data_IF_847735476335
#
_entry.id   IF_847735476335
#
_cell.length_a   1.000
_cell.length_b   1.000
_cell.length_c   1.000
_cell.angle_alpha   90.00
_cell.angle_beta   90.00
_cell.angle_gamma   90.00
#
_symmetry.space_group_name_H-M   'P 1'
#
loop_
_entity.id
_entity.type
_entity.pdbx_description
1 polymer ?
#
# COMPACT_ATOMS: atom_id res chain seq x y z
N UNK A 1 -3.04 2.04 6.25
CA UNK A 1 -3.34 1.98 5.21
C UNK A 1 -4.47 3.01 5.10
N UNK A 2 -4.71 3.66 3.77
CA UNK A 2 -6.50 4.19 4.02
C UNK A 2 -7.13 2.98 3.77
N UNK A 3 -7.12 2.06 3.42
CA UNK A 3 -8.20 0.76 3.09
C UNK A 3 -8.10 0.21 4.72
N UNK A 4 -7.24 -0.13 5.22
CA UNK A 4 -7.74 -0.34 6.85
C UNK A 4 -8.00 0.47 7.66
N UNK A 5 -8.02 1.80 7.55
CA UNK A 5 -8.52 2.92 8.46
C UNK A 5 -10.38 2.93 7.94
N UNK A 6 -10.68 2.49 7.11
CA UNK A 6 -12.19 2.28 7.01
C UNK A 6 -12.95 1.93 8.68
N UNK A 7 -12.34 1.30 8.82
CA UNK A 7 -13.49 0.28 10.08
C UNK A 7 -13.02 1.31 10.90
N UNK A 8 -12.12 2.07 11.29
CA UNK A 8 -11.97 3.20 12.31
C UNK A 8 -12.48 4.17 12.35
N UNK A 9 -13.10 4.73 10.75
CA UNK A 9 -13.85 5.99 10.81
C UNK A 9 -15.09 6.02 10.94
N UNK A 10 -15.82 4.68 10.65
CA UNK A 10 -17.21 4.30 10.63
C UNK A 10 -17.80 3.12 11.30
N UNK A 11 -19.26 3.26 11.60
CA UNK A 11 -19.51 2.54 12.38
C UNK A 11 -19.90 2.28 14.10
N UNK A 12 -20.29 1.67 14.76
CA UNK A 12 -20.43 1.71 15.90
C UNK A 12 -19.21 1.31 16.70
N UNK A 13 -17.90 1.58 16.17
CA UNK A 13 -16.84 1.14 16.92
C UNK A 13 -15.38 2.44 16.77
N UNK A 14 -16.14 3.60 15.84
CA UNK A 14 -15.66 4.55 15.14
C UNK A 14 -14.78 4.74 16.48
N UNK A 15 -13.46 5.48 15.90
CA UNK A 15 -12.49 5.96 17.05
C UNK A 15 -11.88 7.07 16.36
N UNK A 16 -11.23 8.67 17.02
CA UNK A 16 -11.36 9.93 16.67
C UNK A 16 -9.90 9.55 15.98
N UNK A 17 -9.81 9.15 14.62
CA UNK A 17 -8.87 9.27 14.02
C UNK A 17 -8.11 9.86 12.42
N UNK A 18 -7.36 10.19 12.21
CA UNK A 18 -7.61 11.06 10.94
C UNK A 18 -5.99 11.05 10.63
N UNK A 19 -5.57 10.52 9.19
CA UNK A 19 -4.66 10.65 8.44
C UNK A 19 -4.33 12.09 8.30
N UNK A 20 -3.04 12.17 8.44
CA UNK A 20 -2.72 13.44 8.10
C UNK A 20 -0.88 13.71 7.11
N UNK A 21 -0.79 12.46 6.61
CA UNK A 21 0.15 12.51 5.70
C UNK A 21 -0.13 11.28 5.03
N UNK A 22 0.12 11.69 3.35
CA UNK A 22 0.68 10.40 2.95
C UNK A 22 1.77 9.77 2.69
N UNK A 23 2.42 8.80 2.94
CA UNK A 23 3.96 8.44 2.73
C UNK A 23 4.52 8.36 1.55
N UNK A 24 3.89 7.49 0.29
CA UNK A 24 4.32 7.31 -0.65
C UNK A 24 2.86 7.70 -1.17
N UNK A 25 2.98 8.01 -2.52
CA UNK A 25 1.74 9.43 -3.36
C UNK A 25 1.18 8.34 -3.90
N UNK A 26 2.08 7.15 -4.56
CA UNK A 26 0.86 6.44 -5.49
C UNK A 26 0.91 4.92 -4.96
N UNK A 27 -0.11 3.90 -4.65
CA UNK A 27 -0.16 2.86 -4.41
C UNK A 27 0.87 1.93 -5.31
N UNK A 28 1.95 1.12 -4.75
CA UNK A 28 2.69 0.10 -5.02
C UNK A 28 2.38 -1.11 -4.98
N UNK A 29 1.23 -1.71 -4.51
CA UNK A 29 0.56 -2.88 -4.51
C UNK A 29 0.41 -3.74 -5.46
N UNK A 30 -0.02 -4.90 -5.56
CA UNK A 30 -0.53 -5.52 -6.56
C UNK A 30 -0.10 -6.91 -6.31
N UNK A 31 0.06 -7.89 -7.18
CA UNK A 31 -0.02 -8.97 -7.45
C UNK A 31 1.51 -9.89 -8.00
N UNK A 32 2.15 -10.67 -7.42
CA UNK A 32 3.37 -10.70 -7.62
C UNK A 32 3.70 -12.49 -8.02
N UNK A 33 3.71 -13.13 -8.91
CA UNK A 33 4.00 -14.51 -8.98
C UNK A 33 5.47 -15.08 -10.04
N UNK A 34 5.41 -16.44 -9.64
CA UNK A 34 6.50 -16.80 -10.80
C UNK A 34 6.48 -16.76 -12.23
N UNK A 35 7.68 -16.36 -12.43
CA UNK A 35 7.83 -15.88 -14.01
C UNK A 35 7.20 -16.64 -14.84
N UNK A 36 6.63 -16.03 -15.78
CA UNK A 36 5.84 -17.33 -17.39
C UNK A 36 4.82 -18.56 -17.02
N UNK A 37 4.53 -18.16 -15.83
CA UNK A 37 3.27 -19.27 -15.62
C UNK A 37 1.95 -18.96 -15.73
N UNK A 38 2.18 -17.98 -16.54
CA UNK A 38 0.51 -17.40 -17.15
C UNK A 38 -0.20 -15.87 -15.93
N UNK A 39 0.66 -15.57 -15.14
CA UNK A 39 -0.04 -14.67 -14.30
C UNK A 39 -0.01 -13.13 -13.84
N UNK A 40 0.67 -12.89 -15.32
CA UNK A 40 1.18 -11.48 -15.62
C UNK A 40 0.40 -10.89 -16.04
N UNK A 41 -0.77 -11.11 -15.71
CA UNK A 41 -2.52 -10.06 -15.88
C UNK A 41 -3.12 -10.73 -14.76
N UNK A 42 -4.59 -10.17 -14.50
CA UNK A 42 -5.67 -10.76 -13.37
C UNK A 42 -6.07 -12.30 -13.65
N UNK A 43 -6.78 -12.45 -14.86
CA UNK A 43 -6.78 -13.19 -15.51
C UNK A 43 -5.80 -14.75 -15.05
N UNK A 44 -5.07 -14.94 -15.27
CA UNK A 44 -4.26 -15.59 -15.07
C UNK A 44 -3.86 -15.90 -13.82
N UNK A 45 -5.08 -15.57 -12.83
CA UNK A 45 -5.45 -15.75 -11.35
C UNK A 45 -6.19 -17.42 -11.42
N UNK A 46 -7.05 -17.69 -12.95
CA UNK A 46 -7.86 -18.64 -12.71
C UNK A 46 -7.37 -20.19 -12.35
N UNK A 47 -7.84 -20.43 -11.51
CA UNK A 47 -7.28 -22.09 -10.97
C UNK A 47 -5.74 -22.08 -9.98
N UNK A 48 -5.05 -20.70 -9.79
CA UNK A 48 -4.32 -20.29 -9.31
C UNK A 48 -4.36 -20.56 -7.90
N UNK A 49 -3.30 -20.77 -7.12
CA UNK A 49 -3.09 -20.19 -5.11
C UNK A 49 -2.68 -19.47 -5.50
N UNK A 50 -3.69 -18.85 -4.17
CA UNK A 50 -3.52 -17.45 -4.07
C UNK A 50 -3.30 -17.32 -2.45
N UNK A 51 -2.12 -17.04 -2.53
CA UNK A 51 -2.21 -16.76 -0.64
C UNK A 51 -3.21 -15.67 -0.20
N UNK A 52 -4.25 -15.66 0.68
CA UNK A 52 -5.11 -14.72 1.17
C UNK A 52 -4.96 -14.08 2.50
N UNK A 53 -5.43 -13.15 3.16
CA UNK A 53 -5.60 -13.10 4.35
C UNK A 53 -7.14 -12.78 4.85
N UNK A 54 -7.55 -13.50 3.97
CA UNK A 54 -9.35 -13.28 4.18
C UNK A 54 -10.32 -12.44 4.16
N UNK A 55 -9.96 -11.23 3.59
CA UNK A 55 -10.72 -10.06 3.84
C UNK A 55 -11.52 -9.76 2.97
N UNK A 56 -12.28 -9.24 3.01
CA UNK A 56 -13.69 -9.19 1.82
C UNK A 56 -13.39 -7.85 0.90
N UNK A 57 -12.19 -6.67 1.60
CA UNK A 57 -11.77 -5.62 0.46
C UNK A 57 -10.70 -6.11 0.07
N UNK A 58 -9.74 -7.10 0.24
CA UNK A 58 -8.62 -7.49 -0.61
C UNK A 58 -9.76 -8.40 -1.49
N UNK A 59 -10.52 -9.34 -1.20
CA UNK A 59 -11.13 -10.42 -2.28
C UNK A 59 -11.79 -9.59 -3.31
N UNK A 60 -12.52 -8.33 -2.83
CA UNK A 60 -13.29 -7.64 -3.65
C UNK A 60 -12.47 -6.45 -5.00
N UNK A 61 -11.56 -6.42 -4.15
CA UNK A 61 -10.52 -5.34 -5.07
C UNK A 61 -9.43 -6.38 -6.12
N UNK A 62 -9.44 -7.79 -5.74
CA UNK A 62 -8.90 -8.83 -6.37
C UNK A 62 -10.22 -9.43 -8.00
N UNK A 63 -10.91 -9.50 -6.88
CA UNK A 63 -12.40 -9.58 -8.13
C UNK A 63 -12.53 -8.70 -9.20
N UNK A 64 -12.42 -7.48 -8.52
CA UNK A 64 -12.38 -6.57 -9.51
C UNK A 64 -11.47 -6.31 -11.05
N UNK A 65 -10.50 -6.29 -10.61
CA UNK A 65 -9.40 -6.23 -11.18
C UNK A 65 -9.34 -7.43 -12.22
N UNK A 66 -9.94 -8.93 -11.92
CA UNK A 66 -9.99 -10.11 -12.47
C UNK A 66 -11.12 -10.10 -13.31
N UNK A 67 -12.36 -9.12 -13.00
CA UNK A 67 -13.49 -9.34 -13.81
C UNK A 67 -13.40 -7.85 -15.22
N UNK A 68 -12.37 -6.85 -14.89
CA UNK A 68 -11.89 -5.77 -15.82
C UNK A 68 -10.81 -6.65 -16.95
N UNK A 69 -10.44 -7.32 -16.67
CA UNK A 69 -9.56 -8.53 -17.52
C UNK A 69 -10.26 -9.77 -17.94
N UNK A 70 -11.46 -10.03 -17.25
CA UNK A 70 -12.06 -11.05 -18.33
C UNK A 70 -11.86 -12.27 -17.63
N UNK A 71 -11.56 -12.20 -16.61
CA UNK A 71 -11.32 -13.22 -15.80
C UNK A 71 -12.42 -13.67 -14.40
N UNK A 72 -12.40 -14.47 -14.35
CA UNK A 72 -13.93 -15.10 -12.83
C UNK A 72 -12.76 -15.35 -11.65
N UNK A 73 -13.18 -14.36 -10.67
CA UNK A 73 -12.28 -14.25 -9.29
C UNK A 73 -12.95 -16.01 -8.74
N UNK A 74 -13.85 -16.30 -8.90
CA UNK A 74 -14.58 -17.71 -8.20
C UNK A 74 -13.84 -19.17 -8.67
N UNK A 75 -12.78 -18.91 -9.69
CA UNK A 75 -11.69 -20.15 -10.22
C UNK A 75 -10.43 -19.92 -9.27
N UNK A 76 -10.30 -18.80 -8.54
CA UNK A 76 -9.14 -18.51 -7.30
C UNK A 76 -9.22 -19.67 -6.82
N UNK A 77 -8.10 -20.37 -6.19
CA UNK A 77 -8.28 -21.11 -4.80
C UNK A 77 -7.25 -20.30 -3.90
N UNK A 78 -8.43 -19.58 -2.87
CA UNK A 78 -7.79 -19.37 -1.75
C UNK A 78 -7.26 -19.51 -0.50
N UNK A 79 -5.54 -19.39 -0.66
CA UNK A 79 -5.20 -20.37 0.20
C UNK A 79 -5.04 -19.21 1.90
N UNK A 80 -6.08 -19.58 2.81
CA UNK A 80 -5.45 -18.75 3.88
C UNK A 80 -4.19 -19.10 4.33
N UNK A 81 -3.59 -17.98 4.49
CA UNK A 81 -2.33 -18.08 4.64
C UNK A 81 -1.42 -16.22 5.58
N UNK A 82 -0.76 -16.57 6.44
CA UNK A 82 0.41 -15.82 6.92
C UNK A 82 1.27 -15.61 6.44
N UNK A 83 1.69 -15.42 5.71
CA UNK A 83 2.86 -15.67 4.45
C UNK A 83 3.67 -14.42 5.16
N UNK A 84 5.12 -15.08 5.34
CA UNK A 84 6.34 -14.00 6.50
C UNK A 84 7.38 -13.69 5.37
N UNK A 85 7.11 -14.63 4.39
CA UNK A 85 8.33 -14.79 3.08
C UNK A 85 8.15 -15.40 2.10
N UNK A 86 7.48 -14.03 1.41
CA UNK A 86 6.78 -14.09 -0.07
C UNK A 86 7.51 -14.93 -0.97
N UNK A 87 8.85 -14.61 -1.12
CA UNK A 87 10.03 -15.51 -2.48
C UNK A 87 10.42 -16.94 -1.68
N UNK A 88 10.06 -17.21 -0.40
CA UNK A 88 10.11 -18.69 -0.54
C UNK A 88 8.99 -19.45 -0.43
N UNK A 89 7.63 -18.63 -0.51
CA UNK A 89 6.29 -19.12 -0.58
C UNK A 89 6.50 -19.46 -2.38
N UNK A 90 6.90 -18.56 -2.82
CA UNK A 90 6.56 -19.22 -4.15
C UNK A 90 7.72 -19.81 -4.89
N UNK A 91 8.98 -19.40 -4.34
CA UNK A 91 10.15 -20.42 -4.57
C UNK A 91 9.72 -22.26 -4.41
N UNK A 92 9.19 -22.15 -3.23
CA UNK A 92 8.58 -23.49 -2.90
C UNK A 92 7.50 -24.00 -3.30
N UNK A 93 6.61 -23.24 -4.17
CA UNK A 93 5.16 -23.59 -4.54
C UNK A 93 4.35 -23.78 -3.76
N UNK A 94 4.41 -23.47 -2.73
CA UNK A 94 3.39 -23.34 -1.39
C UNK A 94 2.06 -22.43 -1.65
N UNK A 95 2.50 -21.53 -2.64
CA UNK A 95 1.24 -20.60 -2.98
C UNK A 95 1.76 -20.31 -4.61
N UNK A 96 0.86 -19.80 -5.86
CA UNK A 96 1.28 -19.61 -7.15
C UNK A 96 1.47 -17.79 -7.13
N UNK A 97 1.00 -16.95 -6.20
CA UNK A 97 0.31 -16.02 -6.70
C UNK A 97 0.22 -15.29 -4.65
N UNK A 98 0.70 -13.77 -4.50
CA UNK A 98 0.65 -13.18 -3.75
C UNK A 98 0.59 -11.50 -3.27
N UNK A 99 -0.18 -11.05 -2.46
CA UNK A 99 -0.83 -9.31 -2.93
C UNK A 99 0.74 -9.23 -2.00
N UNK A 100 1.82 -8.18 -2.55
CA UNK A 100 2.73 -7.39 -2.30
C UNK A 100 2.96 -5.91 -2.71
N UNK A 101 3.91 -5.55 -1.71
CA UNK A 101 3.84 -3.85 -2.27
C UNK A 101 5.61 -4.00 -2.56
N UNK A 102 5.47 -3.51 -3.67
CA UNK A 102 6.59 -3.53 -4.97
C UNK A 102 8.15 -3.00 -4.45
N UNK A 103 8.07 -2.15 -3.64
CA UNK A 103 8.93 -1.59 -3.11
C UNK A 103 9.61 -2.08 -1.86
N UNK A 104 9.18 -3.15 -1.89
CA UNK A 104 9.96 -4.21 -0.42
C UNK A 104 9.88 -5.54 -1.42
N UNK A 105 8.73 -6.31 -1.33
CA UNK A 105 9.00 -7.94 -1.72
C UNK A 105 9.16 -7.84 -3.96
N UNK A 106 9.23 -7.14 -4.32
CA UNK A 106 8.99 -7.16 -5.64
C UNK A 106 10.62 -6.30 -6.04
N UNK A 107 11.20 -5.87 -5.17
CA UNK A 107 12.71 -5.33 -5.27
C UNK A 107 13.17 -6.79 -4.36
N UNK A 108 12.19 -7.35 -3.41
CA UNK A 108 13.73 -8.67 -2.96
C UNK A 108 13.61 -9.67 -4.17
N UNK A 109 12.74 -9.46 -4.99
CA UNK A 109 12.73 -11.00 -5.76
C UNK A 109 14.16 -10.69 -7.21
N UNK A 110 13.77 -9.27 -7.29
CA UNK A 110 15.32 -8.71 -8.18
C UNK A 110 16.74 -8.93 -7.45
N UNK A 111 16.78 -8.15 -6.16
CA UNK A 111 17.77 -8.60 -5.42
C UNK A 111 18.84 -10.25 -5.41
N UNK A 112 17.59 -11.41 -5.04
CA UNK A 112 17.66 -12.48 -5.42
C UNK A 112 17.89 -13.29 -6.45
N UNK A 113 17.58 -12.47 -7.65
CA UNK A 113 17.53 -13.00 -9.00
C UNK A 113 16.74 -13.78 -8.89
N UNK A 114 15.35 -13.46 -8.34
CA UNK A 114 14.93 -14.93 -8.73
C UNK A 114 13.11 -13.97 -9.60
N UNK A 115 12.86 -14.48 -10.59
CA UNK A 115 12.49 -14.15 -11.74
C UNK A 115 10.96 -13.90 -11.23
N UNK A 116 10.00 -12.92 -11.61
CA UNK A 116 8.38 -13.17 -11.06
C UNK A 116 8.33 -12.09 -12.09
N UNK A 117 6.38 -12.27 -12.21
CA UNK A 117 5.61 -11.71 -13.03
C UNK A 117 4.87 -10.38 -11.80
N UNK A 118 4.81 -9.59 -12.21
CA UNK A 118 3.92 -8.50 -10.78
C UNK A 118 3.36 -7.75 -12.04
N UNK A 119 1.66 -7.62 -11.46
CA UNK A 119 0.78 -6.24 -12.06
C UNK A 119 0.35 -5.80 -11.09
N UNK A 120 0.24 -4.26 -10.57
CA UNK A 120 -0.36 -3.17 -10.40
C UNK A 120 -1.61 -3.11 -10.64
N UNK A 121 -2.55 -3.01 -9.13
CA UNK A 121 -3.72 -2.54 -8.88
C UNK A 121 -4.22 -1.64 -9.82
N UNK A 122 -3.18 -0.21 -9.36
CA UNK A 122 -3.10 0.85 -9.49
C UNK A 122 -3.28 0.92 -11.10
N UNK A 123 -2.40 -0.02 -12.14
CA UNK A 123 -2.77 0.31 -13.80
C UNK A 123 -3.22 -0.53 -14.46
N UNK A 124 -4.44 -1.17 -12.99
CA UNK A 124 -5.33 -1.64 -13.78
C UNK A 124 -7.09 -1.24 -13.57
N UNK A 125 -6.99 -0.26 -12.36
CA UNK A 125 -8.11 0.41 -12.35
C UNK A 125 -7.53 1.54 -11.32
N UNK A 126 -7.17 2.83 -11.64
CA UNK A 126 -7.25 4.17 -11.10
C UNK A 126 -7.75 4.08 -9.33
N UNK A 127 -9.10 3.81 -9.32
CA UNK A 127 -9.92 3.28 -7.80
C UNK A 127 -8.52 2.88 -6.50
N UNK A 128 -7.86 1.53 -7.40
CA UNK A 128 -6.45 0.91 -6.71
C UNK A 128 -5.66 2.10 -6.06
N UNK A 129 -5.18 3.02 -6.81
CA UNK A 129 -4.23 3.98 -6.64
C UNK A 129 -4.72 4.90 -4.88
N UNK A 130 -5.15 3.80 -3.84
CA UNK A 130 -5.25 4.70 -2.61
C UNK A 130 -3.92 4.50 -1.71
N UNK A 131 -4.31 5.25 -0.99
CA UNK A 131 -2.70 5.92 -0.25
C UNK A 131 -2.93 4.90 1.19
N UNK A 132 -1.27 4.24 1.04
CA UNK A 132 -0.81 3.33 1.31
C UNK A 132 0.87 2.87 1.43
N UNK A 133 1.18 3.50 2.39
CA UNK A 133 0.92 4.06 4.31
C UNK A 133 0.77 5.58 3.90
N UNK A 134 -0.30 5.26 5.52
CA UNK A 134 -0.25 6.88 5.74
C UNK A 134 -0.02 7.20 6.95
N UNK A 135 0.41 8.22 7.34
CA UNK A 135 0.38 9.05 8.68
C UNK A 135 -0.98 9.31 9.34
N UNK A 136 -1.26 8.50 10.86
CA UNK A 136 -2.29 8.56 12.01
C UNK A 136 -1.93 9.40 12.54
N UNK A 137 -3.41 10.14 13.17
CA UNK A 137 -3.08 10.87 14.43
C UNK A 137 -4.10 11.05 15.46
N UNK A 138 -4.46 10.95 16.83
CA UNK A 138 -5.69 10.99 17.61
C UNK A 138 -6.38 12.37 17.32
N UNK A 139 -7.68 12.76 16.32
CA UNK A 139 -8.10 13.59 15.75
C UNK A 139 -8.50 14.51 17.04
N UNK A 140 -9.13 14.22 18.36
CA UNK A 140 -8.94 15.36 19.31
C UNK A 140 -7.49 16.08 19.71
N UNK A 141 -7.03 14.74 20.12
CA UNK A 141 -5.35 15.69 20.81
C UNK A 141 -4.97 16.34 19.74
N UNK A 142 -4.76 15.83 18.12
CA UNK A 142 -4.24 17.10 17.61
C UNK A 142 -4.70 18.62 17.19
N UNK A 143 -6.04 18.23 17.24
CA UNK A 143 -6.60 19.75 17.59
C UNK A 143 -6.71 20.61 18.65
N UNK A 144 -6.14 19.87 19.94
CA UNK A 144 -5.53 20.55 21.44
C UNK A 144 -4.16 20.87 21.08
N UNK A 145 -3.46 20.27 20.10
CA UNK A 145 -1.81 19.96 20.10
C UNK A 145 -1.48 20.70 18.56
N UNK A 146 -2.41 21.68 18.25
CA UNK A 146 -2.04 21.98 16.48
C UNK A 146 -0.27 22.57 16.34
N UNK A 147 0.15 23.13 17.33
CA UNK A 147 1.38 23.40 16.73
C UNK A 147 2.64 22.06 16.94
N UNK A 148 2.39 21.50 17.93
CA UNK A 148 3.78 20.37 17.97
C UNK A 148 3.24 19.37 17.23
N UNK A 149 1.55 18.31 16.17
CA UNK A 149 1.14 17.89 15.20
C UNK A 149 2.24 18.45 13.89
N UNK A 150 2.08 20.00 14.06
CA UNK A 150 2.44 20.76 12.61
C UNK A 150 4.12 20.17 13.03
N UNK A 151 5.08 20.85 14.09
CA UNK A 151 6.23 20.35 14.15
C UNK A 151 6.71 19.07 13.98
N UNK A 152 6.03 18.06 14.50
CA UNK A 152 5.90 16.62 14.07
C UNK A 152 6.26 16.38 12.52
N UNK A 153 5.23 17.41 11.88
CA UNK A 153 4.87 16.36 10.64
C UNK A 153 6.20 17.46 9.53
N UNK A 154 6.10 18.53 9.83
CA UNK A 154 7.26 18.86 9.36
C UNK A 154 8.94 18.77 9.57
N UNK A 155 9.10 17.84 10.80
CA UNK A 155 10.49 17.10 11.08
C UNK A 155 9.90 16.21 10.23
N UNK A 156 9.10 15.12 10.19
CA UNK A 156 8.69 13.99 9.26
C UNK A 156 9.08 14.18 7.90
N UNK A 157 8.22 15.34 7.32
CA UNK A 157 8.74 16.13 5.83
C UNK A 157 10.55 16.07 5.52
N UNK A 158 10.83 16.86 6.50
CA UNK A 158 12.63 16.98 6.59
C UNK A 158 13.26 16.10 6.26
N UNK A 159 12.95 14.59 6.91
CA UNK A 159 13.71 13.79 6.86
C UNK A 159 13.38 12.91 5.83
N UNK A 160 11.89 13.00 5.01
CA UNK A 160 12.06 11.99 3.76
C UNK A 160 12.43 13.33 2.68
N UNK A 161 12.36 14.54 2.62
CA UNK A 161 12.92 15.13 1.97
C UNK A 161 14.26 15.13 1.50
N UNK A 162 15.29 14.58 2.85
CA UNK A 162 16.74 14.36 3.26
C UNK A 162 16.90 12.72 2.29
N UNK A 163 15.99 12.38 2.60
CA UNK A 163 15.47 10.56 2.17
C UNK A 163 15.77 10.75 0.54
N UNK A 164 15.26 11.03 0.02
CA UNK A 164 14.92 11.67 -1.48
C UNK A 164 16.16 12.48 -1.88
N UNK A 165 17.27 13.37 -1.31
CA UNK A 165 18.19 14.03 -1.94
C UNK A 165 19.60 12.97 -1.57
N UNK A 166 19.75 12.27 -0.48
CA UNK A 166 20.52 11.47 -0.20
C UNK A 166 20.27 9.91 0.25
N UNK A 167 19.77 9.17 -0.55
CA UNK A 167 19.09 7.77 -0.39
C UNK A 167 20.30 6.73 0.10
N UNK A 168 21.52 6.95 -0.38
CA UNK A 168 22.35 5.97 -0.38
C UNK A 168 22.77 6.42 1.57
N UNK A 169 23.01 7.14 1.87
CA UNK A 169 23.12 7.52 3.32
C UNK A 169 21.27 7.66 4.35
N UNK A 170 20.48 7.68 3.72
CA UNK A 170 19.24 7.25 4.45
C UNK A 170 19.00 5.43 4.72
N UNK A 171 20.10 4.97 3.36
CA UNK A 171 19.49 3.29 3.65
C UNK A 171 20.91 2.55 4.62
N UNK A 172 21.94 3.62 4.53
CA UNK A 172 23.06 3.36 5.35
C UNK A 172 22.62 3.56 7.01
N UNK A 173 21.85 4.17 6.94
CA UNK A 173 21.63 4.82 8.32
C UNK A 173 20.51 3.90 9.11
N UNK A 174 19.38 3.80 8.52
CA UNK A 174 18.72 2.35 8.30
C UNK A 174 19.48 1.12 8.72
N UNK A 175 20.04 1.03 7.74
CA UNK A 175 21.31 -0.58 8.26
C UNK A 175 21.80 -0.42 9.22
N UNK A 176 22.17 0.65 10.01
CA UNK A 176 23.10 1.00 11.55
C UNK A 176 22.01 0.58 12.37
N UNK A 177 20.85 1.29 12.46
CA UNK A 177 20.14 0.96 13.05
C UNK A 177 19.53 -0.26 13.53
N UNK A 178 18.87 -0.97 12.10
CA UNK A 178 18.12 -2.23 12.32
C UNK A 178 19.47 -3.47 10.86
N UNK A 179 20.70 -3.62 12.13
CA UNK A 179 21.58 -4.73 11.69
C UNK A 179 21.67 -6.16 10.70
N UNK A 180 20.20 -6.17 11.33
CA UNK A 180 19.34 -7.76 10.52
C UNK A 180 19.13 -7.61 9.40
N UNK A 181 19.01 -5.88 8.79
CA UNK A 181 18.42 -6.11 7.27
C UNK A 181 19.47 -6.43 6.25
N UNK A 182 19.12 -6.72 5.19
CA UNK A 182 19.83 -6.99 4.32
C UNK A 182 20.20 -5.75 3.27
N UNK A 183 21.25 -4.96 3.63
CA UNK A 183 22.16 -3.75 2.90
C UNK A 183 21.43 -3.47 1.69
N UNK A 184 21.55 -4.58 0.61
CA UNK A 184 21.69 -4.88 -0.51
C UNK A 184 20.42 -4.33 -1.10
N UNK A 185 19.40 -5.13 -0.72
CA UNK A 185 17.50 -4.50 -0.45
C UNK A 185 17.12 -3.44 -0.13
N UNK A 186 17.59 -3.34 1.19
CA UNK A 186 17.37 -1.72 1.80
C UNK A 186 17.83 -0.50 0.48
N UNK A 187 18.91 -0.62 0.35
CA UNK A 187 19.57 0.09 -1.01
C UNK A 187 18.48 0.43 -2.12
N UNK A 188 18.77 -0.84 -2.87
CA UNK A 188 17.34 -0.38 -3.47
C UNK A 188 15.97 -0.81 -3.72
N UNK A 189 15.43 -1.23 -2.49
CA UNK A 189 14.15 -0.45 -2.29
C UNK A 189 14.22 0.64 -1.55
N UNK A 190 15.10 1.63 -1.45
CA UNK A 190 15.27 2.95 -1.15
C UNK A 190 15.28 3.76 -2.26
N UNK A 191 16.08 3.24 -3.41
CA UNK A 191 16.16 3.89 -4.54
C UNK A 191 14.99 4.28 -5.52
N UNK A 192 14.08 3.03 -5.30
CA UNK A 192 12.87 2.81 -5.90
C UNK A 192 11.31 3.91 -5.34
N UNK A 193 11.57 3.87 -3.90
CA UNK A 193 10.76 4.47 -3.13
C UNK A 193 11.20 5.85 -2.86
N UNK A 194 12.38 6.11 -3.43
CA UNK A 194 12.76 7.46 -3.51
C UNK A 194 11.80 8.53 -4.32
N UNK A 195 11.05 7.98 -5.58
CA UNK A 195 10.38 8.07 -6.66
C UNK A 195 9.05 8.12 -6.16
N UNK A 196 9.03 7.79 -5.17
CA UNK A 196 6.88 7.13 -4.41
C UNK A 196 6.76 7.88 -3.85
N UNK A 197 7.97 8.62 -2.99
CA UNK A 197 7.60 9.49 -1.51
C UNK A 197 6.91 10.46 -2.08
N UNK A 198 6.99 11.19 -3.04
CA UNK A 198 6.72 12.70 -3.59
C UNK A 198 5.80 13.01 -4.84
N UNK A 199 6.54 11.89 -5.76
CA UNK A 199 6.09 11.91 -7.18
C UNK A 199 5.98 12.85 -7.71
N UNK A 200 5.04 13.24 -8.44
CA UNK A 200 3.96 14.18 -9.02
C UNK A 200 3.86 15.74 -7.65
N UNK A 201 3.82 15.58 -6.68
CA UNK A 201 3.27 16.69 -5.49
C UNK A 201 4.54 17.42 -5.25
N UNK A 202 4.27 19.05 -4.98
CA UNK A 202 5.07 19.59 -4.46
C UNK A 202 5.63 19.85 -2.97
N UNK A 203 4.92 19.09 -2.25
CA UNK A 203 4.98 19.26 -1.00
C UNK A 203 5.29 17.32 -0.32
N UNK A 204 5.66 16.85 0.12
CA UNK A 204 5.40 15.62 0.96
C UNK A 204 4.80 15.30 1.77
N UNK A 205 4.01 14.41 1.41
CA UNK A 205 2.81 14.15 2.52
C UNK A 205 1.27 14.44 2.39
N UNK A 206 1.60 15.06 0.73
CA UNK A 206 -0.14 15.69 0.68
C UNK A 206 -0.96 14.78 0.23
N UNK A 207 -2.29 14.90 0.58
CA UNK A 207 -3.38 13.66 0.22
C UNK A 207 -4.48 14.17 -0.69
N UNK A 208 -4.63 13.57 -1.57
CA UNK A 208 -5.36 14.42 -2.90
C UNK A 208 -6.50 13.95 -2.46
N UNK A 209 -7.80 15.05 -2.42
CA UNK A 209 -9.19 14.88 -1.63
C UNK A 209 -9.67 13.78 -2.99
N UNK A 210 -9.59 14.29 -4.14
CA UNK A 210 -10.20 13.02 -5.29
C UNK A 210 -10.25 11.79 -4.82
N UNK A 211 -8.74 11.54 -5.47
CA UNK A 211 -7.65 10.12 -4.90
C UNK A 211 -8.67 9.72 -3.82
N UNK A 212 -8.60 9.74 -2.57
CA UNK A 212 -8.93 9.68 -1.49
C UNK A 212 -10.50 9.52 -1.37
N UNK A 213 -11.44 10.65 -2.08
CA UNK A 213 -12.79 9.92 -2.00
C UNK A 213 -13.27 8.91 -2.61
N UNK A 214 -12.16 8.96 -4.33
CA UNK A 214 -12.94 7.60 -5.23
C UNK A 214 -12.72 6.32 -4.45
N UNK A 215 -11.40 5.84 -3.78
CA UNK A 215 -11.51 4.65 -3.22
C UNK A 215 -12.36 4.90 -2.22
N UNK A 216 -13.20 5.90 -1.05
CA UNK A 216 -13.98 5.10 -0.71
C UNK A 216 -15.78 5.71 -1.22
N UNK A 217 -16.05 5.75 -2.12
CA UNK A 217 -16.75 5.86 -2.61
C UNK A 217 -16.81 4.49 -3.62
N UNK A 218 -15.84 3.87 -4.07
CA UNK A 218 -15.95 2.48 -4.59
C UNK A 218 -16.05 1.62 -3.44
N UNK A 219 -16.02 1.46 -2.38
CA UNK A 219 -15.99 0.72 -0.93
C UNK A 219 -17.19 0.97 -0.78
N UNK A 220 -17.83 2.03 -0.65
CA UNK A 220 -19.34 2.42 -0.27
C UNK A 220 -20.07 1.39 -1.43
N UNK A 221 -19.84 1.88 -2.50
CA UNK A 221 -20.92 0.94 -3.86
C UNK A 221 -20.81 -0.55 -4.09
N UNK A 222 -19.71 -0.56 -3.55
CA UNK A 222 -19.71 -2.39 -3.65
C UNK A 222 -20.64 -2.95 -2.02
N UNK A 223 -20.49 -1.94 -1.38
CA UNK A 223 -20.93 -2.52 0.09
C UNK A 223 -20.35 -3.35 1.12
N UNK A 224 -19.40 -2.52 0.87
CA UNK A 224 -17.62 -2.58 1.72
C UNK A 224 -17.85 -2.15 2.67
N UNK A 225 -18.92 -1.13 3.01
CA UNK A 225 -18.86 -0.73 4.35
C UNK A 225 -20.44 -0.64 5.11
N UNK A 226 -20.77 -0.78 5.96
CA UNK A 226 -22.22 -0.70 6.75
C UNK A 226 -23.11 0.59 6.37
N UNK A 227 -22.25 1.64 5.73
CA UNK A 227 -22.49 2.89 5.80
C UNK A 227 -22.51 3.64 4.77
N UNK A 228 -22.69 4.56 3.91
CA UNK A 228 -22.05 5.00 2.48
C UNK A 228 -21.11 5.95 3.59
N UNK A 229 -19.72 6.47 2.71
CA UNK A 229 -18.61 7.09 3.41
C UNK A 229 -18.91 8.57 3.11
N UNK A 230 -18.86 9.15 3.74
CA UNK A 230 -18.79 11.10 3.53
C UNK A 230 -17.81 11.31 2.90
N UNK A 231 -17.85 12.62 2.23
CA UNK A 231 -16.61 13.14 1.21
C UNK A 231 -15.50 13.58 2.12
N UNK A 232 -14.13 13.74 2.19
CA UNK A 232 -13.39 14.35 2.72
C UNK A 232 -12.81 13.55 4.25
N UNK A 233 -13.59 11.93 4.37
CA UNK A 233 -14.20 11.81 6.09
C UNK A 233 -12.08 10.92 6.03
N UNK A 234 -12.07 11.27 7.24
CA UNK A 234 -10.69 10.09 7.37
C UNK A 234 -9.40 10.86 7.62
N UNK A 235 -9.03 11.89 6.87
CA UNK A 235 -8.24 12.82 6.61
C UNK A 235 -8.16 14.12 6.85
N UNK A 236 -6.69 14.80 6.55
CA UNK A 236 -6.70 16.46 6.57
C UNK A 236 -5.41 16.50 6.12
N UNK A 237 -5.09 17.71 5.54
CA UNK A 237 -4.10 18.54 4.96
C UNK A 237 -3.26 19.99 5.63
N UNK A 238 -4.41 20.06 7.08
CA UNK A 238 -3.73 21.42 7.09
C UNK A 238 -2.73 21.47 8.41
N UNK A 239 -2.28 20.50 8.76
CA UNK A 239 -1.04 20.15 9.57
C UNK A 239 0.27 20.15 8.80
N UNK A 240 -0.01 20.06 7.67
CA UNK A 240 1.03 20.35 6.19
C UNK A 240 1.80 21.77 6.33
N UNK A 241 0.83 22.82 6.20
CA UNK A 241 1.22 24.27 6.28
C UNK A 241 1.83 24.81 7.79
#
# INVERSE_FOLDING_TARGET
>A
SQDGLMPALIGKHAIPVTAVAAVVQHNTSGIISRKGEGMDRPKGLEGKKYATWDKDLEKATIKNVMEADGGDFSKVQLIPSTVTDEISALQSKSVDAIWIFYGWTGIASKVENFDTDYFAFKDINSTFDFYTPVIIGNTNWMKQNTDTTKAFLNAVRKGYEYTIEHPDEAADILCKAAPELDRKLVKASQEYLNKQYKAEVEQWGYIDPKRWNRFYHWVSDHGLSDTKIPENTGFTNDYLK
#
